data_IF_613420998723
#
_entry.id   IF_613420998723
#
_cell.length_a   1.000
_cell.length_b   1.000
_cell.length_c   1.000
_cell.angle_alpha   90.00
_cell.angle_beta   90.00
_cell.angle_gamma   90.00
#
_symmetry.space_group_name_H-M   'P 1'
#
loop_
_entity.id
_entity.type
_entity.pdbx_description
1 polymer ?
#
# COMPACT_ATOMS: atom_id res chain seq x y z
N UNK A 1 29.20 5.41 5.16
CA UNK A 1 29.70 3.93 5.59
C UNK A 1 28.10 3.33 5.49
N UNK A 2 28.23 2.61 5.05
CA UNK A 2 26.53 2.14 4.25
C UNK A 2 27.04 -0.02 5.14
N UNK A 3 26.56 0.26 6.48
CA UNK A 3 26.09 -1.05 7.15
C UNK A 3 24.94 -2.29 5.98
N UNK A 4 25.98 -2.88 5.24
CA UNK A 4 24.58 -3.88 4.90
C UNK A 4 24.54 -5.26 6.17
N UNK A 5 23.78 -5.04 6.72
CA UNK A 5 23.23 -6.12 7.42
C UNK A 5 22.82 -7.42 6.46
N UNK A 6 23.44 -8.10 6.15
CA UNK A 6 23.05 -9.26 5.73
C UNK A 6 22.12 -10.53 6.74
N UNK A 7 21.11 -10.15 7.15
CA UNK A 7 20.15 -11.16 7.72
C UNK A 7 19.71 -12.22 6.88
N UNK A 8 20.38 -13.21 7.19
CA UNK A 8 19.63 -14.81 6.60
C UNK A 8 18.61 -15.22 7.03
N UNK A 9 17.45 -14.15 6.34
CA UNK A 9 15.83 -14.75 6.57
C UNK A 9 15.59 -16.59 6.10
N UNK A 10 15.18 -17.01 7.66
CA UNK A 10 15.38 -18.50 7.28
C UNK A 10 14.08 -19.30 6.34
N UNK A 11 14.71 -20.26 5.87
CA UNK A 11 13.58 -21.10 5.01
C UNK A 11 12.30 -20.85 5.76
N UNK A 12 12.28 -20.86 7.09
CA UNK A 12 10.56 -21.05 7.58
C UNK A 12 9.77 -19.78 7.21
N UNK A 13 9.94 -18.60 6.95
CA UNK A 13 9.08 -17.53 7.10
C UNK A 13 8.28 -17.58 5.60
N UNK A 14 8.34 -18.34 4.53
CA UNK A 14 8.04 -18.44 3.34
C UNK A 14 7.15 -19.43 3.66
N UNK A 15 7.01 -20.02 4.51
CA UNK A 15 5.42 -21.30 4.60
C UNK A 15 4.63 -20.52 5.52
N UNK A 16 4.29 -19.40 6.29
CA UNK A 16 3.56 -18.65 6.58
C UNK A 16 3.04 -17.52 6.37
N UNK A 17 3.40 -16.90 4.80
CA UNK A 17 3.14 -15.78 4.59
C UNK A 17 1.66 -15.77 4.39
N UNK A 18 0.92 -14.45 4.54
CA UNK A 18 -0.28 -14.33 4.24
C UNK A 18 -0.79 -14.34 2.83
N UNK A 19 -1.29 -15.30 2.20
CA UNK A 19 -1.83 -15.60 1.07
C UNK A 19 -3.16 -14.41 0.62
N UNK A 20 -2.90 -12.99 0.09
CA UNK A 20 -3.48 -12.20 0.09
C UNK A 20 -4.15 -12.03 -1.57
N UNK A 21 -5.60 -11.75 -1.59
CA UNK A 21 -5.40 -11.21 -3.14
C UNK A 21 -5.15 -10.24 -3.56
N UNK A 22 -5.25 -10.09 -4.75
CA UNK A 22 -3.93 -8.81 -5.25
C UNK A 22 -5.39 -8.12 -5.79
N UNK A 23 -5.16 -6.64 -5.51
CA UNK A 23 -6.09 -5.48 -6.04
C UNK A 23 -5.37 -4.81 -7.19
N UNK A 24 -6.34 -4.18 -8.32
CA UNK A 24 -5.40 -3.21 -9.06
C UNK A 24 -6.19 -1.93 -9.49
N UNK A 25 -5.60 -1.31 -9.31
CA UNK A 25 -5.67 0.22 -9.50
C UNK A 25 -4.98 0.92 -10.48
N UNK A 26 -5.82 1.46 -11.68
CA UNK A 26 -5.26 1.88 -12.79
C UNK A 26 -5.26 3.42 -12.55
N UNK A 27 -4.28 3.72 -12.70
CA UNK A 27 -3.56 5.27 -12.89
C UNK A 27 -2.88 5.66 -14.68
N UNK A 28 -3.02 7.03 -15.02
CA UNK A 28 -2.38 7.60 -15.70
C UNK A 28 -1.34 8.57 -15.08
N UNK A 29 -0.15 8.73 -15.51
CA UNK A 29 0.64 9.49 -15.18
C UNK A 29 0.09 11.57 -15.50
N UNK A 30 -0.16 12.20 -15.13
CA UNK A 30 -0.61 13.38 -15.72
C UNK A 30 1.03 14.32 -15.93
N UNK A 31 0.63 15.43 -16.35
CA UNK A 31 1.55 16.74 -16.82
C UNK A 31 2.29 17.04 -15.39
N UNK A 32 1.30 17.63 -14.53
CA UNK A 32 1.66 18.11 -13.47
C UNK A 32 2.28 17.14 -12.06
N UNK A 33 2.25 15.90 -12.50
CA UNK A 33 2.78 14.83 -11.36
C UNK A 33 4.08 14.33 -12.19
N UNK A 34 4.71 15.39 -13.50
CA UNK A 34 5.99 15.24 -13.33
C UNK A 34 6.92 15.91 -13.14
N UNK A 35 8.42 15.58 -13.12
CA UNK A 35 9.25 16.67 -13.02
C UNK A 35 10.27 17.43 -13.92
N UNK A 36 10.54 18.37 -14.13
CA UNK A 36 11.59 18.73 -14.99
C UNK A 36 11.93 18.09 -15.88
N UNK A 37 12.60 17.02 -15.89
CA UNK A 37 13.07 15.83 -16.48
C UNK A 37 12.25 15.15 -17.74
N UNK A 38 10.88 15.60 -17.17
CA UNK A 38 9.25 15.35 -18.13
C UNK A 38 9.55 13.42 -17.84
N UNK A 39 9.84 12.84 -16.46
CA UNK A 39 9.00 11.82 -16.32
C UNK A 39 8.94 11.97 -14.68
N UNK A 40 8.68 11.01 -14.27
CA UNK A 40 7.47 10.89 -12.72
C UNK A 40 8.24 11.38 -11.78
N UNK A 41 7.34 12.57 -11.15
CA UNK A 41 8.12 13.27 -9.70
C UNK A 41 7.80 12.12 -8.68
N UNK A 42 8.86 11.57 -8.24
CA UNK A 42 9.23 9.88 -7.27
C UNK A 42 8.14 9.94 -6.42
N UNK A 43 7.55 11.19 -6.00
CA UNK A 43 6.58 11.47 -4.28
C UNK A 43 5.48 11.13 -4.96
N UNK A 44 4.84 11.10 -6.13
CA UNK A 44 3.84 10.43 -6.79
C UNK A 44 3.97 9.08 -6.85
N UNK A 45 4.78 8.32 -7.14
CA UNK A 45 4.65 6.69 -6.88
C UNK A 45 3.53 6.70 -5.13
N UNK A 46 4.10 7.47 -3.92
CA UNK A 46 3.76 7.18 -2.92
C UNK A 46 2.05 7.34 -2.63
N UNK A 47 1.90 8.78 -3.19
CA UNK A 47 0.33 9.18 -3.71
C UNK A 47 -0.70 7.97 -4.06
N UNK A 48 0.15 7.23 -5.16
CA UNK A 48 -0.58 5.77 -5.73
C UNK A 48 -0.62 5.14 -5.06
N UNK A 49 0.67 4.09 -4.24
CA UNK A 49 0.35 3.77 -3.02
C UNK A 49 -0.85 3.66 -2.18
N UNK A 50 -0.92 5.03 -1.64
CA UNK A 50 -1.93 5.89 -0.98
C UNK A 50 -3.30 5.54 -1.55
N UNK A 51 -3.25 5.46 -2.59
CA UNK A 51 -4.71 5.40 -3.42
C UNK A 51 -5.22 4.31 -3.25
N UNK A 52 -4.06 3.32 -3.98
CA UNK A 52 -4.32 1.97 -4.16
C UNK A 52 -4.57 0.90 -3.02
N UNK A 53 -3.95 1.85 -1.80
CA UNK A 53 -4.69 1.24 0.01
C UNK A 53 -5.60 1.55 -0.20
N UNK A 54 -6.20 2.65 -0.12
CA UNK A 54 -7.59 2.28 0.05
C UNK A 54 -8.40 2.29 -0.30
N UNK A 55 -8.07 1.94 -1.94
CA UNK A 55 -8.50 1.08 -3.27
C UNK A 55 -9.29 -0.40 -2.64
N UNK A 56 -8.04 -1.14 -2.21
CA UNK A 56 -7.96 -1.88 -1.70
C UNK A 56 -9.30 -2.34 -0.48
N UNK A 57 -8.86 -1.57 1.03
CA UNK A 57 -9.93 -1.05 1.75
C UNK A 57 -11.48 -1.11 1.32
N UNK A 58 -11.53 0.11 0.61
CA UNK A 58 -13.43 -0.06 -0.16
C UNK A 58 -13.37 -1.06 -0.81
N UNK A 59 -12.85 -1.59 -1.86
CA UNK A 59 -13.31 -3.20 -2.08
C UNK A 59 -13.75 -3.96 -1.44
N UNK A 60 -13.05 -4.22 -0.34
CA UNK A 60 -13.73 -5.04 0.67
C UNK A 60 -14.82 -4.71 1.91
N UNK A 61 -15.09 -3.50 1.52
CA UNK A 61 -16.65 -2.98 2.22
C UNK A 61 -16.13 -1.86 3.21
N UNK A 62 -14.88 -1.91 3.42
CA UNK A 62 -14.06 -0.56 4.17
C UNK A 62 -13.78 0.53 3.33
N UNK A 63 -14.88 1.35 2.50
CA UNK A 63 -14.87 2.58 1.87
C UNK A 63 -14.53 3.63 2.99
N UNK A 64 -14.31 4.90 2.63
CA UNK A 64 -14.24 5.89 2.79
C UNK A 64 -15.31 6.39 4.27
N UNK A 65 -16.36 6.53 3.50
CA UNK A 65 -17.62 6.50 4.51
C UNK A 65 -17.92 6.04 5.52
N UNK A 66 -17.65 4.16 5.49
CA UNK A 66 -17.52 3.80 6.64
C UNK A 66 -16.32 3.92 7.51
N UNK A 67 -15.09 4.37 7.00
CA UNK A 67 -14.09 4.21 7.86
C UNK A 67 -14.51 5.63 8.92
N UNK A 68 -15.26 6.86 7.95
CA UNK A 68 -14.99 7.99 9.00
C UNK A 68 -16.57 7.73 10.00
N UNK A 69 -17.50 7.24 9.30
CA UNK A 69 -18.67 6.93 10.11
C UNK A 69 -18.22 6.04 11.98
N UNK A 70 -17.05 5.38 11.82
CA UNK A 70 -17.09 3.67 12.20
C UNK A 70 -15.46 4.94 13.22
N UNK A 71 -15.12 6.23 12.62
CA UNK A 71 -13.99 6.64 13.47
C UNK A 71 -12.56 5.76 13.22
N UNK A 72 -12.57 4.75 11.91
CA UNK A 72 -11.61 4.00 11.80
C UNK A 72 -10.40 4.75 10.99
N UNK A 73 -9.39 4.44 10.99
CA UNK A 73 -8.15 5.25 10.43
C UNK A 73 -6.91 3.84 9.89
N UNK A 74 -5.91 4.14 9.51
CA UNK A 74 -4.99 3.01 8.58
C UNK A 74 -3.89 4.34 8.54
N UNK A 75 -3.20 5.08 9.55
CA UNK A 75 -2.37 5.71 9.24
C UNK A 75 -1.02 5.21 8.97
N UNK A 76 -0.45 5.50 8.05
CA UNK A 76 0.92 4.94 7.18
C UNK A 76 2.04 5.30 8.51
N UNK A 77 3.16 4.66 8.90
CA UNK A 77 4.12 4.23 9.88
C UNK A 77 5.50 4.55 8.95
N UNK A 78 5.70 3.57 8.16
CA UNK A 78 6.64 3.59 7.20
C UNK A 78 6.36 3.39 5.76
N UNK A 79 7.04 4.02 4.77
CA UNK A 79 6.90 3.67 3.22
C UNK A 79 8.14 3.73 2.65
N UNK A 80 8.49 2.84 1.89
CA UNK A 80 9.52 2.63 0.60
C UNK A 80 9.20 2.57 -0.56
N UNK A 81 10.58 2.78 -1.72
CA UNK A 81 9.97 2.82 -2.90
C UNK A 81 11.24 2.39 -4.01
N UNK A 82 11.80 1.51 -4.42
CA UNK A 82 12.71 0.86 -5.80
C UNK A 82 12.03 1.78 -6.76
N UNK A 83 12.55 2.42 -7.55
CA UNK A 83 12.15 3.00 -8.78
C UNK A 83 13.33 2.32 -9.33
N UNK A 84 12.35 1.60 -10.58
CA UNK A 84 12.99 0.61 -11.70
C UNK A 84 13.63 1.25 -12.89
N UNK A 85 12.47 1.67 -13.52
CA UNK A 85 12.34 2.35 -14.72
C UNK A 85 11.54 3.87 -14.84
N UNK A 86 11.90 4.53 -15.94
CA UNK A 86 11.06 5.84 -15.81
C UNK A 86 9.31 5.60 -16.09
N UNK A 87 8.69 6.24 -15.65
CA UNK A 87 7.40 6.79 -15.95
C UNK A 87 7.27 7.75 -16.89
N UNK A 88 6.49 8.26 -18.08
CA UNK A 88 6.59 9.13 -19.22
C UNK A 88 4.93 9.99 -18.77
N UNK A 89 4.77 11.27 -18.94
CA UNK A 89 3.65 11.57 -19.32
C UNK A 89 2.85 10.67 -20.31
N UNK A 90 1.23 10.62 -19.52
CA UNK A 90 0.52 10.13 -20.67
C UNK A 90 0.64 8.38 -20.55
N UNK A 91 1.64 8.13 -19.96
CA UNK A 91 2.03 6.54 -19.56
C UNK A 91 0.46 6.27 -18.54
N UNK A 92 0.32 4.81 -19.12
CA UNK A 92 -1.19 4.41 -18.31
C UNK A 92 -0.90 2.82 -17.38
N UNK A 93 -0.97 3.07 -16.41
CA UNK A 93 -0.22 2.03 -15.27
C UNK A 93 -1.38 1.10 -14.31
N UNK A 94 -0.74 0.42 -13.89
CA UNK A 94 -1.37 -0.18 -12.94
C UNK A 94 -0.78 -0.53 -11.78
N UNK A 95 -1.42 -0.10 -10.47
CA UNK A 95 -1.13 -0.38 -9.00
C UNK A 95 -1.42 -1.53 -8.68
N UNK A 96 -0.56 -2.63 -8.50
CA UNK A 96 -0.83 -3.69 -8.24
C UNK A 96 -0.43 -4.27 -6.35
N UNK A 97 -1.50 -4.17 -5.72
CA UNK A 97 -1.50 -4.20 -4.32
C UNK A 97 -1.70 -5.45 -3.56
N UNK A 98 -0.97 -5.79 -2.23
CA UNK A 98 -1.71 -6.95 -1.75
C UNK A 98 -1.07 -6.71 -0.40
N UNK A 99 -2.05 -7.44 0.47
CA UNK A 99 -1.21 -7.47 2.16
C UNK A 99 -0.28 -8.90 1.78
N UNK A 100 0.55 -8.11 2.76
CA UNK A 100 2.01 -9.45 2.62
C UNK A 100 1.77 -9.67 4.33
N UNK A 101 1.73 -9.24 5.24
CA UNK A 101 1.54 -9.42 6.52
C UNK A 101 0.63 -8.51 7.54
N UNK A 102 -0.27 -9.88 8.07
CA UNK A 102 -0.77 -8.88 9.26
C UNK A 102 -0.14 -9.42 10.51
N UNK A 103 -0.14 -8.42 11.33
CA UNK A 103 0.09 -8.27 13.31
C UNK A 103 -1.05 -7.94 13.00
N UNK A 104 -0.78 -7.67 15.16
CA UNK A 104 -1.73 -7.70 15.92
C UNK A 104 -2.45 -6.24 15.82
N UNK A 105 -1.92 -5.15 15.39
CA UNK A 105 -2.65 -3.89 15.44
C UNK A 105 -1.81 -3.47 13.89
N UNK A 106 -1.13 -4.18 12.75
CA UNK A 106 -0.66 -3.25 12.46
C UNK A 106 -0.47 -4.57 10.96
N UNK A 107 -0.39 -3.86 9.43
CA UNK A 107 -0.27 -4.69 8.21
C UNK A 107 0.70 -4.18 7.67
N UNK A 108 1.48 -4.89 6.79
CA UNK A 108 2.25 -4.62 5.78
C UNK A 108 1.46 -4.69 4.21
N UNK A 109 1.71 -3.59 3.41
CA UNK A 109 1.01 -3.83 1.96
C UNK A 109 2.40 -3.51 1.27
N UNK A 110 2.48 -4.60 0.23
CA UNK A 110 3.25 -4.73 -1.14
C UNK A 110 2.48 -4.35 -2.08
N UNK A 111 3.42 -3.04 -2.93
CA UNK A 111 3.14 -2.08 -4.06
C UNK A 111 3.82 -2.68 -5.06
N UNK A 112 3.15 -2.74 -6.47
CA UNK A 112 4.05 -2.63 -8.12
C UNK A 112 3.84 -2.13 -8.82
N UNK A 113 4.11 -0.97 -9.56
CA UNK A 113 3.69 -0.26 -10.36
C UNK A 113 4.03 -0.77 -11.62
N UNK A 114 3.16 -1.23 -12.59
CA UNK A 114 3.08 -2.25 -14.16
C UNK A 114 2.65 -0.87 -14.90
N UNK A 115 3.58 -0.59 -16.06
CA UNK A 115 2.89 0.55 -17.10
C UNK A 115 2.07 -0.93 -17.91
N UNK A 116 1.31 -0.53 -18.84
CA UNK A 116 0.41 -1.06 -19.49
C UNK A 116 0.85 -2.50 -20.61
N UNK A 117 1.97 -2.04 -21.37
CA UNK A 117 3.00 -3.51 -21.69
C UNK A 117 3.57 -4.03 -20.86
N UNK A 118 3.52 -4.16 -19.37
CA UNK A 118 3.36 -4.51 -18.47
C UNK A 118 5.29 -4.94 -17.94
N UNK A 119 5.72 -3.43 -18.17
CA UNK A 119 7.47 -3.01 -17.74
C UNK A 119 7.05 -2.61 -16.15
N UNK A 120 8.22 -2.41 -15.32
CA UNK A 120 8.01 -2.74 -14.11
C UNK A 120 8.35 -1.14 -13.78
N UNK A 121 7.75 -0.87 -13.56
CA UNK A 121 8.55 1.15 -12.95
C UNK A 121 9.21 1.48 -11.84
N UNK A 122 7.90 0.47 -10.55
CA UNK A 122 8.55 1.05 -9.20
C UNK A 122 8.11 -0.32 -8.60
N UNK A 123 8.26 -0.48 -7.21
CA UNK A 123 8.48 -1.53 -6.35
C UNK A 123 7.76 -1.27 -4.64
N UNK A 124 7.10 -1.20 -4.19
CA UNK A 124 7.39 -0.39 -2.58
C UNK A 124 6.57 -1.49 -1.72
N UNK A 125 6.81 -1.07 -0.32
CA UNK A 125 5.91 -1.61 0.87
C UNK A 125 5.32 -0.30 1.67
N UNK A 126 4.38 -0.72 2.23
CA UNK A 126 3.86 0.30 3.24
C UNK A 126 3.55 -0.48 4.70
N UNK A 127 3.98 -0.15 5.74
CA UNK A 127 3.39 -0.83 7.26
C UNK A 127 2.42 0.50 7.67
N UNK A 128 1.30 0.11 7.90
CA UNK A 128 -0.03 0.70 8.43
C UNK A 128 -0.39 0.03 9.89
N UNK A 129 -0.71 1.02 10.69
CA UNK A 129 -1.64 0.64 11.75
C UNK A 129 -2.98 0.63 11.52
N UNK A 130 -3.84 -0.45 12.19
CA UNK A 130 -5.28 -0.27 12.06
C UNK A 130 -5.60 0.37 13.31
N UNK A 131 -6.50 1.05 13.56
CA UNK A 131 -6.74 2.11 14.40
C UNK A 131 -8.10 2.87 14.49
N UNK A 132 -8.15 3.49 15.34
CA UNK A 132 -9.72 4.02 15.99
C UNK A 132 -9.36 5.82 16.35
N UNK A 133 -10.12 6.79 16.01
CA UNK A 133 -10.36 7.98 16.98
C UNK A 133 -10.86 7.62 17.73
N UNK A 134 -10.91 8.57 19.53
CA UNK A 134 -11.78 8.39 20.58
C UNK A 134 -12.94 9.48 20.15
N UNK A 135 -12.79 10.25 19.29
CA UNK A 135 -14.08 11.40 19.32
C UNK A 135 -14.39 11.92 17.74
N UNK A 136 -13.84 11.29 16.91
CA UNK A 136 -13.32 11.46 15.36
C UNK A 136 -11.90 11.76 14.30
N UNK A 137 -12.65 12.41 13.50
CA UNK A 137 -11.12 12.91 12.81
C UNK A 137 -10.60 14.29 13.75
N UNK A 138 -8.82 13.90 13.71
CA UNK A 138 -8.04 15.22 14.56
C UNK A 138 -8.51 14.78 15.73
N UNK A 139 -8.65 13.78 16.51
CA UNK A 139 -8.47 13.34 17.72
C UNK A 139 -7.56 12.82 18.01
N UNK A 140 -7.33 11.99 19.29
CA UNK A 140 -6.43 11.36 19.85
C UNK A 140 -6.76 9.87 18.84
N UNK A 141 -6.04 9.37 17.93
CA UNK A 141 -5.84 7.89 17.32
C UNK A 141 -5.28 6.87 18.56
N UNK A 142 -6.12 5.76 18.97
CA UNK A 142 -5.16 4.41 18.91
C UNK A 142 -5.75 3.44 18.53
N UNK A 143 -3.93 2.51 18.12
CA UNK A 143 -3.77 1.75 17.74
C UNK A 143 -4.91 0.31 18.29
N UNK A 144 -5.52 -0.59 17.65
CA UNK A 144 -6.63 -1.45 18.03
C UNK A 144 -6.68 -3.21 17.16
N UNK A 145 -6.76 -3.92 17.89
CA UNK A 145 -6.80 -5.14 16.94
C UNK A 145 -7.21 -5.57 15.64
N UNK A 146 -6.27 -6.28 14.41
CA UNK A 146 -7.25 -5.90 13.18
C UNK A 146 -8.43 -7.23 13.63
N UNK A 147 -9.59 -7.06 12.99
CA UNK A 147 -10.94 -7.89 13.23
C UNK A 147 -10.35 -8.98 12.33
N UNK A 148 -10.40 -10.03 12.56
CA UNK A 148 -10.29 -12.02 12.23
C UNK A 148 -11.12 -11.80 10.39
N UNK A 149 -12.56 -11.03 10.95
CA UNK A 149 -13.23 -10.75 9.72
C UNK A 149 -12.69 -9.94 8.58
N UNK A 150 -12.00 -8.90 8.63
CA UNK A 150 -10.86 -8.07 8.26
C UNK A 150 -9.80 -8.76 7.10
N UNK A 151 -9.59 -9.78 7.97
CA UNK A 151 -8.31 -10.33 7.42
C UNK A 151 -8.67 -11.43 6.67
N UNK A 152 -10.06 -12.05 7.04
CA UNK A 152 -10.73 -12.81 5.80
C UNK A 152 -10.76 -12.65 4.17
N UNK A 153 -11.46 -10.91 4.58
CA UNK A 153 -11.97 -10.92 3.37
C UNK A 153 -10.59 -10.38 2.08
N UNK A 154 -9.68 -10.21 2.76
CA UNK A 154 -8.27 -10.23 2.03
C UNK A 154 -7.56 -11.22 1.79
N UNK A 155 -7.74 -12.79 2.46
CA UNK A 155 -7.55 -14.08 1.21
C UNK A 155 -7.82 -14.29 0.22
N UNK A 156 -6.61 -14.72 -0.77
CA UNK A 156 -6.79 -15.78 -1.63
C UNK A 156 -7.74 -16.79 -1.68
N UNK A 157 -8.69 -17.00 -2.40
CA UNK A 157 -9.48 -18.24 -2.23
C UNK A 157 -8.98 -19.75 -2.93
#
# INVERSE_FOLDING_TARGET
IVLILSGAMGKNAAENAFKSKVFSLPVQLRWGECDPAGIIFYPTYFQWFDAAAWNMFAEVGYHAKRMRAEHLAMPLVSADCRFLYPAQQGDHCAVRSRITHFGGKSFVLAHEVLREDGMPLAKGSETRVWGRFEEGPGSRMRGQAIPEELKARFRAV
#
